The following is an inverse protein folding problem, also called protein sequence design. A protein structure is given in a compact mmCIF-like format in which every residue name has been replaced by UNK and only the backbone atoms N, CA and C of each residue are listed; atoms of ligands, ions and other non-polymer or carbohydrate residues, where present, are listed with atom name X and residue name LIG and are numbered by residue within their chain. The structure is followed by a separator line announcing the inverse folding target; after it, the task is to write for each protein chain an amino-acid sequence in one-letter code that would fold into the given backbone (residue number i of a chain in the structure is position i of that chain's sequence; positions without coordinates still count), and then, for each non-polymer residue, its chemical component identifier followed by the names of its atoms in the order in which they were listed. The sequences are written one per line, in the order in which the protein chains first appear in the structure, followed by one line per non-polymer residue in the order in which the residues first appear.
data_IF_099397149404
#
_entry.id   IF_099397149404
#
_cell.length_a   1.000
_cell.length_b   1.000
_cell.length_c   1.000
_cell.angle_alpha   90.00
_cell.angle_beta   90.00
_cell.angle_gamma   90.00
#
_symmetry.space_group_name_H-M   'P 1'
#
loop_
_entity.id
_entity.type
_entity.pdbx_description
1 polymer ?
#
# COMPACT_ATOMS: atom_id res chain seq x y z
N UNK A 1 15.81 2.62 -9.31
CA UNK A 1 14.39 1.57 -9.98
C UNK A 1 13.95 0.99 -8.58
N UNK A 2 12.95 1.38 -8.23
CA UNK A 2 11.92 0.09 -6.72
C UNK A 2 12.08 -1.14 -7.05
N UNK A 3 11.91 -1.81 -6.43
CA UNK A 3 11.58 -3.53 -6.70
C UNK A 3 9.99 -3.40 -6.20
N UNK A 4 10.16 -2.83 -4.89
CA UNK A 4 8.37 -2.89 -5.04
C UNK A 4 7.76 -1.51 -4.91
N UNK A 5 6.40 -2.02 -4.85
CA UNK A 5 4.98 -0.71 -4.46
C UNK A 5 4.44 -1.37 -3.12
N UNK A 6 4.06 -0.70 -2.36
CA UNK A 6 3.08 -0.87 -1.56
C UNK A 6 1.85 0.24 -1.69
N UNK A 7 0.61 -0.38 -1.80
CA UNK A 7 -0.32 0.08 -1.53
C UNK A 7 -1.33 -0.03 -0.20
N UNK A 8 -1.09 1.21 0.52
CA UNK A 8 -1.55 1.56 1.96
C UNK A 8 -2.93 1.51 1.77
N UNK A 9 -3.77 1.05 2.99
CA UNK A 9 -4.81 1.46 2.99
C UNK A 9 -5.11 2.74 3.20
N UNK A 10 -4.97 3.52 3.24
CA UNK A 10 -5.49 5.13 2.87
C UNK A 10 -5.21 5.36 1.70
N UNK A 11 -5.45 4.66 0.48
CA UNK A 11 -4.93 4.62 -0.99
C UNK A 11 -3.40 5.31 -1.69
N UNK A 12 -2.82 5.68 -0.31
CA UNK A 12 -1.37 5.96 -0.25
C UNK A 12 -0.36 4.76 -1.03
N UNK A 13 0.40 5.09 -2.37
CA UNK A 13 1.28 4.15 -3.08
C UNK A 13 2.60 4.96 -2.68
N UNK A 14 3.30 4.32 -1.99
CA UNK A 14 4.69 4.13 -1.85
C UNK A 14 5.53 3.17 -2.58
N UNK A 15 6.36 3.46 -2.82
CA UNK A 15 7.81 2.41 -3.16
C UNK A 15 9.05 2.03 -2.77
N UNK A 16 9.70 0.93 -2.51
CA UNK A 16 10.41 -0.03 -1.98
C UNK A 16 11.59 -0.44 -2.01
N UNK A 17 12.85 -0.50 -2.17
CA UNK A 17 13.52 -1.20 -2.41
C UNK A 17 13.94 -2.88 -2.66
N UNK A 18 13.88 -2.98 -1.31
CA UNK A 18 13.48 -4.61 -0.96
C UNK A 18 12.54 -4.91 -0.04
N UNK A 19 12.34 -6.45 -0.16
CA UNK A 19 10.79 -7.27 0.86
C UNK A 19 11.31 -6.67 2.38
N UNK A 20 12.42 -6.14 2.94
CA UNK A 20 12.76 -6.27 4.35
C UNK A 20 12.40 -4.34 4.84
N UNK A 21 12.36 -4.08 3.78
CA UNK A 21 11.70 -2.09 3.78
C UNK A 21 10.20 -2.26 3.72
N UNK A 22 9.71 -3.28 2.98
CA UNK A 22 8.26 -3.75 2.48
C UNK A 22 8.02 -3.83 4.35
N UNK A 23 7.82 -4.91 4.56
CA UNK A 23 7.98 -5.33 6.16
C UNK A 23 7.96 -4.12 7.44
N UNK A 24 9.24 -3.59 7.25
CA UNK A 24 9.36 -2.73 8.01
C UNK A 24 8.50 -1.48 7.99
N UNK A 25 7.99 -0.85 6.56
CA UNK A 25 7.05 0.55 6.31
C UNK A 25 6.06 -0.17 6.57
N UNK A 26 5.47 -1.89 6.83
CA UNK A 26 3.93 -2.09 6.85
C UNK A 26 3.81 -2.14 8.53
N UNK A 27 5.40 -2.44 9.39
CA UNK A 27 5.53 -2.76 10.55
C UNK A 27 4.92 -0.85 11.35
N UNK A 28 5.48 -0.30 10.71
CA UNK A 28 5.75 1.27 10.89
C UNK A 28 4.14 1.56 10.76
N UNK A 29 3.68 1.87 9.72
CA UNK A 29 2.50 2.07 9.14
C UNK A 29 1.30 1.62 9.95
N UNK A 30 1.00 0.07 10.32
CA UNK A 30 -0.18 -0.35 11.55
C UNK A 30 0.04 0.19 12.93
N UNK A 31 1.87 0.41 13.27
CA UNK A 31 1.17 0.88 14.84
C UNK A 31 1.28 2.82 15.00
N UNK A 32 1.26 2.80 13.69
CA UNK A 32 0.71 4.35 14.15
C UNK A 32 -0.69 4.41 13.69
N UNK A 33 -1.25 3.56 13.14
CA UNK A 33 -3.00 3.23 12.77
C UNK A 33 -3.45 2.58 14.00
N UNK A 34 -3.25 1.50 14.77
CA UNK A 34 -3.01 1.27 16.25
C UNK A 34 -3.32 2.11 17.22
N UNK A 35 -2.18 3.52 17.18
CA UNK A 35 -2.25 4.75 18.10
C UNK A 35 -2.98 5.39 17.79
N UNK A 36 -3.79 5.77 16.12
CA UNK A 36 -4.60 6.25 15.99
C UNK A 36 -6.33 6.31 16.63
N UNK A 37 -6.23 4.24 16.29
CA UNK A 37 -7.56 3.49 16.70
C UNK A 37 -7.30 3.34 18.09
N UNK A 38 -6.49 3.37 18.96
CA UNK A 38 -6.38 3.75 20.67
C UNK A 38 -6.86 5.02 21.06
N UNK A 39 -6.30 6.25 20.87
CA UNK A 39 -6.90 7.50 20.95
C UNK A 39 -8.18 8.03 20.27
N UNK A 40 -8.63 7.46 19.11
CA UNK A 40 -9.86 7.57 18.66
C UNK A 40 -11.31 6.61 20.00
N UNK A 41 -10.56 5.51 20.37
CA UNK A 41 -11.40 4.69 21.30
C UNK A 41 -11.60 4.71 22.96
N UNK A 42 -10.58 5.69 23.27
CA UNK A 42 -10.11 5.63 24.59
C UNK A 42 -9.04 4.30 24.93
N UNK A 43 -8.52 4.03 24.40
CA UNK A 43 -7.78 2.26 25.05
C UNK A 43 -6.09 3.29 25.02
N UNK A 44 -5.03 2.23 26.00
CA UNK A 44 -4.11 3.00 26.31
C UNK A 44 -3.43 1.85 25.07
N UNK A 45 -2.29 2.65 24.52
CA UNK A 45 -1.82 1.73 23.59
C UNK A 45 -0.23 0.88 24.24
N UNK A 46 0.02 1.50 25.31
CA UNK A 46 1.01 0.77 26.08
C UNK A 46 0.09 -0.47 26.94
N UNK A 47 -0.84 -0.31 26.95
CA UNK A 47 -1.59 -1.53 27.82
C UNK A 47 -1.90 -2.65 27.10
N UNK A 48 -1.85 -2.62 25.42
CA UNK A 48 -2.69 -3.48 24.77
C UNK A 48 -2.03 -5.16 24.91
N UNK A 49 -2.50 -6.09 25.27
CA UNK A 49 -2.69 -7.47 24.88
C UNK A 49 -1.89 -7.64 23.32
N UNK A 50 -1.30 -8.34 22.92
CA UNK A 50 -0.83 -8.97 21.90
C UNK A 50 -2.03 -9.35 21.01
N UNK A 51 -3.05 -10.11 21.61
CA UNK A 51 -4.60 -10.44 21.41
C UNK A 51 -5.11 -9.23 21.05
N UNK A 52 -5.20 -8.14 21.87
CA UNK A 52 -6.16 -6.91 21.18
C UNK A 52 -5.54 -6.28 20.11
N UNK A 53 -3.84 -5.90 20.52
CA UNK A 53 -3.51 -5.74 18.96
C UNK A 53 -4.28 -6.12 17.55
N UNK A 54 -3.87 -7.63 17.70
CA UNK A 54 -4.16 -8.73 16.45
C UNK A 54 -5.61 -8.24 15.94
N UNK A 55 -6.45 -8.10 17.14
CA UNK A 55 -8.14 -7.71 17.14
C UNK A 55 -8.15 -6.01 16.27
N UNK A 56 -6.88 -5.34 16.70
CA UNK A 56 -7.92 -3.96 16.14
C UNK A 56 -7.29 -4.00 14.86
N UNK A 57 -5.75 -4.71 14.29
CA UNK A 57 -5.51 -4.49 13.01
C UNK A 57 -6.16 -5.04 12.49
N UNK A 58 -7.19 -6.12 12.87
CA UNK A 58 -8.21 -6.93 12.03
C UNK A 58 -9.04 -5.82 11.51
N UNK A 59 -9.98 -5.14 12.58
CA UNK A 59 -10.83 -4.14 12.35
C UNK A 59 -10.36 -2.53 11.74
N UNK A 60 -9.01 -2.27 11.39
CA UNK A 60 -8.19 -1.28 10.42
C UNK A 60 -8.62 -2.27 9.30
N UNK A 61 -7.88 -3.43 8.73
CA UNK A 61 -8.33 -4.04 7.74
C UNK A 61 -9.05 -4.28 7.27
N UNK A 62 -10.06 -4.44 7.60
CA UNK A 62 -12.25 -4.35 7.38
C UNK A 62 -12.52 -3.40 7.08
N UNK A 63 -12.22 -2.08 7.93
CA UNK A 63 -12.32 -0.89 7.63
C UNK A 63 -12.31 -0.06 6.69
N UNK A 64 -10.39 0.12 6.53
CA UNK A 64 -10.28 0.73 5.40
C UNK A 64 -9.59 -0.04 4.22
N UNK A 65 -9.42 -1.52 4.12
CA UNK A 65 -9.28 -2.33 3.67
C UNK A 65 -7.60 -2.71 4.02
N UNK A 66 -7.11 -3.61 3.02
CA UNK A 66 -5.57 -4.68 3.44
C UNK A 66 -4.56 -3.60 2.95
N UNK A 67 -3.50 -3.59 3.28
CA UNK A 67 -1.94 -2.96 2.64
C UNK A 67 -1.55 -3.98 2.06
N UNK A 68 -1.63 -3.85 0.74
CA UNK A 68 -0.89 -5.01 -0.59
C UNK A 68 0.75 -4.48 -0.87
N UNK A 69 1.13 -5.35 -1.46
CA UNK A 69 2.52 -5.43 -2.10
C UNK A 69 3.12 -5.95 -3.23
N UNK A 70 3.60 -5.41 -4.19
CA UNK A 70 3.35 -5.93 -5.86
C UNK A 70 5.04 -5.65 -5.80
N UNK A 71 5.59 -6.72 -6.92
CA UNK A 71 6.75 -6.28 -7.90
C UNK A 71 6.38 -5.16 -8.50
N UNK A 72 7.26 -4.05 -8.31
CA UNK A 72 7.32 -2.76 -9.36
C UNK A 72 7.34 -3.06 -10.84
N UNK A 73 7.84 -3.93 -11.41
CA UNK A 73 8.01 -4.17 -12.67
C UNK A 73 6.77 -4.92 -13.03
N UNK A 74 5.76 -6.02 -12.58
CA UNK A 74 4.40 -6.29 -12.72
C UNK A 74 3.77 -5.27 -13.39
N UNK A 75 3.86 -4.66 -12.20
CA UNK A 75 2.55 -3.30 -12.20
C UNK A 75 2.97 -2.31 -13.49
N UNK A 76 4.07 -1.99 -13.89
CA UNK A 76 4.28 -1.60 -15.11
C UNK A 76 4.51 -2.45 -15.85
N UNK A 77 4.27 -3.67 -16.29
CA UNK A 77 3.86 -4.79 -17.16
C UNK A 77 2.48 -4.50 -17.45
N UNK A 78 2.22 -4.70 -16.47
CA UNK A 78 -0.03 -4.86 -16.73
C UNK A 78 -0.60 -3.53 -17.22
N UNK A 79 -0.01 -2.32 -16.20
CA UNK A 79 -0.66 -0.82 -16.89
C UNK A 79 0.02 -0.78 -18.40
N UNK A 80 1.32 -1.61 -19.15
CA UNK A 80 1.22 -1.23 -20.21
C UNK A 80 0.35 -2.24 -21.72
N UNK A 81 -0.04 -2.92 -21.09
CA UNK A 81 -1.04 -3.62 -21.23
C UNK A 81 -2.64 -3.41 -21.15
N UNK A 82 -2.55 -2.62 -20.65
CA UNK A 82 -3.91 -2.29 -19.92
C UNK A 82 -4.77 -1.10 -21.28
N UNK A 83 -5.92 -1.24 -20.79
CA UNK A 83 -6.52 -0.30 -22.35
C UNK A 83 -6.63 1.04 -21.67
N UNK A 84 -5.93 1.81 -21.24
CA UNK A 84 -6.21 3.18 -20.63
C UNK A 84 -5.41 4.26 -21.80
N UNK A 85 -6.08 5.63 -21.21
CA UNK A 85 -5.29 6.95 -22.20
C UNK A 85 -3.32 6.73 -22.20
N UNK A 86 -2.99 6.48 -23.38
CA UNK A 86 -1.54 7.06 -23.49
C UNK A 86 -1.26 7.73 -22.33
N UNK A 87 -1.44 9.57 -22.61
CA UNK A 87 -0.92 10.19 -21.65
C UNK A 87 -0.80 10.10 -20.02
N UNK A 88 -1.84 9.15 -19.62
CA UNK A 88 -2.32 8.88 -18.48
C UNK A 88 -1.02 7.57 -18.06
N UNK A 89 -1.32 6.61 -18.90
CA UNK A 89 -0.35 5.48 -18.68
C UNK A 89 1.22 5.97 -18.97
N UNK A 90 2.04 6.94 -19.42
CA UNK A 90 2.84 7.16 -19.78
C UNK A 90 3.39 8.04 -18.44
N UNK A 91 2.28 8.88 -18.23
CA UNK A 91 2.62 9.62 -16.90
C UNK A 91 2.81 8.23 -15.41
N UNK A 92 2.16 7.57 -15.39
CA UNK A 92 2.00 6.44 -14.14
C UNK A 92 3.10 6.17 -14.26
N UNK A 93 3.65 5.35 -15.64
CA UNK A 93 4.90 4.71 -15.58
C UNK A 93 6.15 5.57 -15.30
N UNK A 94 6.11 6.95 -15.45
CA UNK A 94 7.08 8.09 -15.29
C UNK A 94 6.87 7.82 -13.54
N UNK A 95 6.28 7.97 -13.09
CA UNK A 95 6.08 8.18 -11.51
C UNK A 95 6.12 6.63 -11.01
N UNK A 96 5.95 5.90 -11.41
CA UNK A 96 6.41 4.29 -10.89
C UNK A 96 7.85 3.81 -11.21
N UNK A 97 8.81 4.78 -11.86
CA UNK A 97 9.83 4.75 -12.43
C UNK A 97 11.13 5.56 -11.45
N UNK A 98 9.91 6.65 -11.09
CA UNK A 98 10.39 7.59 -9.98
C UNK A 98 11.81 6.94 -8.74
N UNK A 99 12.12 7.64 -8.35
CA UNK A 99 12.89 7.25 -6.93
C UNK A 99 12.17 7.54 -5.61
N UNK A 100 11.16 8.30 -5.89
CA UNK A 100 10.42 9.14 -4.89
C UNK A 100 9.17 8.44 -5.29
N UNK A 101 8.63 7.27 -4.89
CA UNK A 101 7.32 6.99 -5.28
C UNK A 101 6.56 7.35 -4.23
N UNK A 102 5.64 8.47 -4.22
CA UNK A 102 4.53 8.64 -3.52
C UNK A 102 3.55 9.64 -4.06
N UNK A 103 2.09 8.97 -4.15
CA UNK A 103 0.90 9.78 -5.17
C UNK A 103 -0.21 8.75 -4.35
N UNK A 104 -1.19 9.06 -4.60
CA UNK A 104 -3.15 8.40 -4.17
C UNK A 104 -3.37 7.48 -5.54
N UNK A 105 -3.90 6.67 -4.88
CA UNK A 105 -4.64 5.64 -6.12
C UNK A 105 -5.84 6.36 -6.62
N UNK A 106 -6.25 7.30 -6.17
CA UNK A 106 -7.62 8.06 -6.54
C UNK A 106 -7.14 9.12 -8.12
N UNK A 107 -5.30 9.07 -8.18
CA UNK A 107 -4.61 9.98 -8.64
C UNK A 107 -4.79 9.26 -10.10
N UNK A 108 -5.19 8.17 -10.31
CA UNK A 108 -4.97 7.40 -11.67
C UNK A 108 -6.58 6.07 -11.58
N UNK A 109 -7.73 6.60 -12.09
CA UNK A 109 -8.64 5.81 -11.98
C UNK A 109 -8.70 4.49 -12.30
N UNK A 110 -7.99 3.88 -13.00
CA UNK A 110 -7.64 2.53 -13.89
C UNK A 110 -7.13 1.69 -13.22
N UNK A 111 -5.67 2.28 -12.12
CA UNK A 111 -5.16 1.91 -11.79
C UNK A 111 -5.60 0.92 -9.90
N UNK A 112 -6.55 0.86 -9.22
CA UNK A 112 -7.48 -0.08 -9.02
C UNK A 112 -7.50 -1.35 -9.37
N UNK A 113 -7.93 -1.24 -10.75
CA UNK A 113 -8.93 -2.33 -11.54
C UNK A 113 -7.50 -3.03 -11.87
N UNK A 114 -6.27 -2.26 -12.71
CA UNK A 114 -4.86 -3.00 -13.01
C UNK A 114 -4.62 -3.61 -11.56
N UNK A 115 -4.22 -3.08 -10.39
CA UNK A 115 -3.83 -4.32 -9.56
C UNK A 115 -4.42 -5.22 -8.93
N UNK A 116 -5.42 -5.51 -9.12
CA UNK A 116 -6.53 -6.59 -9.19
C UNK A 116 -5.79 -7.79 -10.08
N UNK A 117 -5.08 -7.16 -11.14
CA UNK A 117 -4.98 -8.79 -12.11
C UNK A 117 -3.11 -8.55 -11.83
N UNK A 118 -2.59 -7.50 -10.94
CA UNK A 118 -1.19 -8.03 -10.55
C UNK A 118 -0.62 -8.86 -9.51
N UNK A 119 -0.46 -10.21 -9.37
CA UNK A 119 -0.28 -11.12 -8.26
C UNK A 119 0.71 -10.38 -6.91
N UNK A 120 -0.01 -9.85 -5.96
CA UNK A 120 0.69 -9.90 -4.99
C UNK A 120 1.75 -10.67 -4.77
N UNK A 121 2.63 -10.11 -3.42
CA UNK A 121 4.07 -10.59 -2.81
C UNK A 121 3.16 -10.94 -1.52
N UNK A 122 3.95 -12.23 -1.38
CA UNK A 122 4.02 -12.54 0.29
C UNK A 122 4.91 -11.66 1.02
N UNK A 123 4.26 -11.77 1.84
CA UNK A 123 4.85 -10.31 2.84
C UNK A 123 4.91 -11.10 4.80
#
# INVERSE_FOLDING_TARGET
MLKFIVFLSDDKVIGLDSKEDVIGALDEYYEEKIAEYCEGEGFDYEDLSPKKRSEICFMIGYDEGECRAYRTRNVIKEIKAYDMCDEEKEELIDELMSQDINFKVDDYDELYDILQEVDEIDI
#
